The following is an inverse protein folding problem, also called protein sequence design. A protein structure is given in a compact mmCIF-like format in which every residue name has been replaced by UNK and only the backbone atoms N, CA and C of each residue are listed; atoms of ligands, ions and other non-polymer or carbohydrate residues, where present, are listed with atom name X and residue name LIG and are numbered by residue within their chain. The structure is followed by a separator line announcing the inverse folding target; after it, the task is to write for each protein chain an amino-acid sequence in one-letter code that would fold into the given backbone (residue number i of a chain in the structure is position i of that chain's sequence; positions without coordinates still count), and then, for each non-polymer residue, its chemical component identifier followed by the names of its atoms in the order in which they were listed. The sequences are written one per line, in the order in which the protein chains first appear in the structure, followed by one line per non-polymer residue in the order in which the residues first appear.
data_IF_100199411436
#
_entry.id   IF_100199411436
#
_cell.length_a   1.000
_cell.length_b   1.000
_cell.length_c   1.000
_cell.angle_alpha   90.00
_cell.angle_beta   90.00
_cell.angle_gamma   90.00
#
_symmetry.space_group_name_H-M   'P 1'
#
loop_
_entity.id
_entity.type
_entity.pdbx_description
1 polymer ?
#
# COMPACT_ATOMS: atom_id res chain seq x y z
N UNK A 1 29.60 1.71 49.57
CA UNK A 1 29.34 0.97 48.94
C UNK A 1 28.13 1.10 48.61
N UNK A 2 27.09 2.03 49.14
CA UNK A 2 25.83 2.53 48.74
C UNK A 2 25.86 2.83 47.32
N UNK A 3 26.62 4.03 47.10
CA UNK A 3 26.22 4.55 45.82
C UNK A 3 26.97 3.85 44.57
N UNK A 4 27.52 2.67 44.65
CA UNK A 4 27.47 1.61 43.72
C UNK A 4 26.43 1.23 43.14
N UNK A 5 25.39 0.64 44.11
CA UNK A 5 24.10 0.15 44.16
C UNK A 5 23.11 1.37 43.47
N UNK A 6 22.97 2.35 44.17
CA UNK A 6 22.51 3.73 43.44
C UNK A 6 22.60 3.99 42.06
N UNK A 7 23.85 3.83 42.01
CA UNK A 7 24.11 4.27 39.86
C UNK A 7 23.15 3.10 39.00
N UNK A 8 23.50 1.77 39.56
CA UNK A 8 22.91 0.74 39.11
C UNK A 8 21.70 0.75 39.05
N UNK A 9 20.75 1.19 39.56
CA UNK A 9 19.39 1.43 40.03
C UNK A 9 18.68 2.42 39.04
N UNK A 10 19.58 3.54 38.99
CA UNK A 10 18.50 4.45 38.21
C UNK A 10 19.68 4.27 36.29
N UNK A 11 20.21 2.89 36.26
CA UNK A 11 20.43 2.28 34.77
C UNK A 11 19.41 1.24 34.25
N UNK A 12 18.48 1.06 34.91
CA UNK A 12 17.67 -0.15 34.81
C UNK A 12 16.28 0.95 34.66
N UNK A 13 16.21 2.02 34.67
CA UNK A 13 14.76 2.83 34.79
C UNK A 13 14.76 3.47 33.15
N UNK A 14 16.00 3.33 33.03
CA UNK A 14 16.12 4.00 31.41
C UNK A 14 15.78 3.19 29.63
N UNK A 15 15.22 1.75 30.55
CA UNK A 15 15.13 0.65 29.54
C UNK A 15 13.65 0.26 29.18
N UNK A 16 12.46 0.80 29.93
CA UNK A 16 11.53 0.48 29.09
C UNK A 16 10.88 1.68 28.23
N UNK A 17 11.34 2.53 27.57
CA UNK A 17 10.71 2.77 25.94
C UNK A 17 11.24 2.73 25.40
N UNK A 18 11.18 0.89 25.23
CA UNK A 18 10.53 0.76 23.55
C UNK A 18 8.84 0.78 23.33
N UNK A 19 8.97 2.21 22.96
CA UNK A 19 7.09 2.38 22.33
C UNK A 19 6.98 1.34 20.99
N UNK A 20 6.46 0.42 21.51
CA UNK A 20 5.70 -0.04 20.33
C UNK A 20 5.00 0.52 19.27
N UNK A 21 5.62 1.59 17.94
CA UNK A 21 4.90 2.30 17.20
C UNK A 21 3.75 1.10 16.63
N UNK A 22 2.64 1.40 17.06
CA UNK A 22 1.52 0.95 16.98
C UNK A 22 0.97 1.54 15.20
N UNK A 23 1.35 0.37 14.01
CA UNK A 23 0.97 0.94 12.82
C UNK A 23 -0.42 0.93 12.97
N UNK A 24 -0.99 2.34 12.23
CA UNK A 24 -2.15 2.92 12.18
C UNK A 24 -2.55 1.76 11.03
N UNK A 25 -3.90 1.58 11.40
CA UNK A 25 -4.99 0.65 10.32
C UNK A 25 -6.25 0.99 9.84
N UNK A 26 -6.59 0.87 8.71
CA UNK A 26 -7.69 1.84 7.69
C UNK A 26 -8.87 2.11 8.81
N UNK A 27 -9.13 0.98 9.81
CA UNK A 27 -10.34 0.88 10.55
C UNK A 27 -10.39 2.35 11.88
N UNK A 28 -9.02 2.71 12.20
CA UNK A 28 -9.22 3.85 13.01
C UNK A 28 -9.56 4.87 12.58
N UNK A 29 -10.07 5.04 10.96
CA UNK A 29 -10.60 6.29 9.83
C UNK A 29 -11.80 6.18 10.01
N UNK A 30 -12.59 5.40 10.59
CA UNK A 30 -14.20 4.66 10.36
C UNK A 30 -15.27 6.14 10.37
N UNK A 31 -14.95 6.52 11.57
CA UNK A 31 -15.69 8.22 12.07
C UNK A 31 -14.92 9.19 10.76
N UNK A 32 -14.18 9.38 10.22
CA UNK A 32 -13.28 10.62 9.81
C UNK A 32 -13.67 10.48 8.20
N UNK A 33 -13.97 11.93 8.10
CA UNK A 33 -14.78 12.24 6.58
C UNK A 33 -13.55 13.11 5.49
N UNK A 34 -13.87 13.22 4.35
CA UNK A 34 -14.77 12.50 3.44
C UNK A 34 -14.79 11.08 3.56
N UNK A 35 -15.79 10.36 3.49
CA UNK A 35 -15.76 8.75 2.87
C UNK A 35 -14.94 8.77 1.50
N UNK A 36 -14.00 7.91 1.72
CA UNK A 36 -13.42 7.23 0.27
C UNK A 36 -14.64 5.85 -0.26
N UNK A 37 -15.25 6.48 -1.48
CA UNK A 37 -16.08 5.29 -2.23
C UNK A 37 -14.83 4.50 -3.26
N UNK A 38 -13.90 3.70 -3.49
CA UNK A 38 -12.98 3.12 -4.24
C UNK A 38 -13.68 3.31 -5.74
N UNK A 39 -14.37 2.33 -5.87
CA UNK A 39 -15.71 2.25 -7.21
C UNK A 39 -15.84 3.85 -7.90
N UNK A 40 -16.08 4.62 -6.90
CA UNK A 40 -16.53 5.68 -7.53
C UNK A 40 -15.34 6.74 -7.81
N UNK A 41 -14.09 6.64 -6.80
CA UNK A 41 -12.41 7.55 -7.10
C UNK A 41 -11.79 6.87 -8.44
N UNK A 42 -12.15 5.28 -8.19
CA UNK A 42 -11.23 4.96 -9.21
C UNK A 42 -12.18 4.80 -10.73
N UNK A 43 -13.49 5.42 -10.75
CA UNK A 43 -14.07 5.20 -12.02
C UNK A 43 -13.79 6.36 -12.94
N UNK A 44 -13.50 6.06 -14.06
CA UNK A 44 -13.07 6.81 -15.43
C UNK A 44 -11.56 7.01 -15.52
N UNK A 45 -11.01 8.28 -15.98
CA UNK A 45 -9.48 8.47 -16.02
C UNK A 45 -9.46 9.48 -14.63
N UNK A 46 -8.13 8.27 -14.32
CA UNK A 46 -7.45 9.09 -13.29
C UNK A 46 -5.68 9.20 -13.71
N UNK A 47 -5.09 9.97 -12.76
CA UNK A 47 -3.47 10.31 -13.24
C UNK A 47 -2.92 10.08 -11.67
N UNK A 48 -1.56 9.20 -12.01
CA UNK A 48 -1.36 9.19 -10.52
C UNK A 48 0.37 9.39 -11.23
N UNK A 49 1.08 10.05 -9.80
CA UNK A 49 2.68 9.92 -10.22
C UNK A 49 3.62 9.43 -8.84
N UNK A 50 4.16 8.71 -8.87
CA UNK A 50 5.18 7.84 -7.81
C UNK A 50 6.30 7.52 -8.17
N UNK A 51 6.99 7.46 -6.94
CA UNK A 51 8.76 7.27 -7.31
C UNK A 51 8.81 5.77 -6.42
N UNK A 52 9.86 5.28 -6.85
CA UNK A 52 10.47 3.87 -5.94
C UNK A 52 11.77 4.66 -5.28
N UNK A 53 11.79 4.26 -4.04
CA UNK A 53 13.31 4.60 -2.80
C UNK A 53 13.55 3.12 -2.81
N UNK A 54 14.90 3.05 -2.51
CA UNK A 54 15.96 1.92 -2.33
C UNK A 54 15.82 2.18 -0.59
N UNK A 55 16.41 1.18 -0.12
CA UNK A 55 16.20 1.10 2.10
C UNK A 55 17.19 2.00 2.78
N UNK A 56 17.71 3.20 1.50
CA UNK A 56 18.38 4.09 2.49
C UNK A 56 17.17 5.64 2.13
N UNK A 57 16.56 5.27 1.46
CA UNK A 57 15.72 6.45 0.92
C UNK A 57 16.10 7.48 -0.52
N UNK A 58 16.58 6.53 -1.37
CA UNK A 58 17.38 7.30 -2.25
C UNK A 58 15.97 6.30 -3.60
N UNK A 59 15.62 7.89 -4.40
CA UNK A 59 14.74 7.31 -5.62
C UNK A 59 15.55 7.46 -6.42
N UNK A 60 15.26 5.90 -6.64
CA UNK A 60 15.70 4.94 -8.05
C UNK A 60 15.04 4.93 -9.29
N UNK A 61 13.95 5.51 -9.11
CA UNK A 61 12.78 5.61 -10.13
C UNK A 61 11.63 6.18 -10.13
N UNK A 62 11.02 6.94 -11.12
CA UNK A 62 10.00 7.73 -11.22
C UNK A 62 8.75 7.09 -12.38
N UNK A 63 7.61 7.33 -11.87
CA UNK A 63 6.29 6.86 -12.68
C UNK A 63 5.34 8.10 -13.24
N UNK A 64 4.69 8.47 -14.24
CA UNK A 64 3.24 8.67 -14.32
C UNK A 64 2.02 7.79 -14.31
N UNK A 65 1.48 7.48 -13.89
CA UNK A 65 0.31 6.36 -14.65
C UNK A 65 -1.21 7.24 -15.17
N UNK A 66 -1.21 6.47 -16.11
CA UNK A 66 -2.97 6.62 -16.79
C UNK A 66 -3.78 5.30 -16.40
N UNK A 67 -4.57 6.17 -15.50
CA UNK A 67 -5.69 5.19 -15.01
C UNK A 67 -7.26 5.01 -15.62
N UNK A 68 -7.78 4.01 -16.16
CA UNK A 68 -9.03 4.14 -16.52
C UNK A 68 -9.81 2.62 -16.11
N UNK A 69 -11.06 3.32 -15.43
CA UNK A 69 -11.69 2.66 -15.00
C UNK A 69 -13.32 2.60 -14.98
N UNK A 70 -13.74 1.13 -15.21
CA UNK A 70 -15.45 0.88 -15.43
C UNK A 70 -15.93 0.31 -14.54
N UNK A 71 -16.41 1.21 -13.44
CA UNK A 71 -17.55 0.14 -12.33
C UNK A 71 -18.84 -0.70 -13.05
N UNK A 72 -19.06 -1.82 -12.74
CA UNK A 72 -20.05 -2.11 -13.58
C UNK A 72 -21.32 -2.84 -12.19
N UNK A 73 -20.92 -1.96 -11.19
CA UNK A 73 -22.54 -2.72 -9.83
C UNK A 73 -21.68 -2.99 -9.33
N UNK A 74 -20.67 -4.11 -9.47
CA UNK A 74 -20.05 -4.99 -8.74
C UNK A 74 -18.58 -4.98 -8.84
N UNK A 75 -17.81 -4.98 -9.86
CA UNK A 75 -16.47 -5.46 -9.92
C UNK A 75 -16.22 -3.67 -10.81
N UNK A 76 -15.40 -3.26 -10.73
CA UNK A 76 -14.06 -2.23 -11.14
C UNK A 76 -13.13 -2.84 -12.20
N UNK A 77 -12.85 -2.62 -13.11
CA UNK A 77 -12.41 -3.06 -13.93
C UNK A 77 -11.45 -1.85 -14.23
N UNK A 78 -9.76 -2.03 -13.51
CA UNK A 78 -9.26 -0.45 -13.69
C UNK A 78 -7.39 -1.00 -14.56
N UNK A 79 -7.34 -0.58 -15.74
CA UNK A 79 -6.83 -0.32 -16.70
C UNK A 79 -5.46 0.47 -16.06
N UNK A 80 -4.31 0.64 -15.95
CA UNK A 80 -3.43 1.23 -15.84
C UNK A 80 -2.17 1.33 -16.65
N UNK A 81 -1.68 2.02 -17.18
CA UNK A 81 -0.33 2.28 -18.02
C UNK A 81 0.43 2.85 -17.33
N UNK A 82 1.20 2.76 -16.85
CA UNK A 82 3.37 3.30 -16.06
C UNK A 82 4.02 4.03 -17.40
N UNK A 83 4.02 4.83 -17.21
CA UNK A 83 5.26 5.46 -17.93
C UNK A 83 6.38 6.01 -16.50
N UNK A 84 7.63 5.07 -17.16
CA UNK A 84 8.33 5.22 -15.99
C UNK A 84 9.89 6.02 -17.07
N UNK A 85 10.86 7.34 -15.96
CA UNK A 85 11.43 7.80 -16.24
C UNK A 85 12.59 7.34 -16.96
N UNK A 86 12.92 5.74 -17.13
CA UNK A 86 13.69 5.14 -17.90
C UNK A 86 13.35 4.43 -19.33
N UNK A 87 11.95 5.14 -19.55
CA UNK A 87 11.69 4.99 -21.16
C UNK A 87 10.51 3.63 -21.15
N UNK A 88 10.94 2.64 -19.85
CA UNK A 88 9.97 1.57 -19.50
C UNK A 88 8.39 2.13 -19.83
N UNK A 89 7.77 1.13 -20.59
CA UNK A 89 6.45 1.29 -20.36
C UNK A 89 5.57 0.20 -19.63
N UNK A 90 4.79 -0.02 -18.64
CA UNK A 90 3.53 -1.36 -17.99
C UNK A 90 2.83 -0.95 -18.46
N UNK A 91 1.79 -2.17 -18.45
CA UNK A 91 0.56 -2.14 -18.35
C UNK A 91 0.04 -3.03 -17.55
N UNK A 92 -1.19 -2.27 -16.53
CA UNK A 92 -1.49 -3.71 -15.50
C UNK A 92 -3.16 -3.56 -15.68
N UNK A 93 -3.85 -4.58 -15.48
CA UNK A 93 -5.47 -4.78 -15.94
C UNK A 93 -5.85 -5.26 -14.13
N UNK A 94 -5.94 -4.37 -13.33
CA UNK A 94 -6.73 -4.92 -12.23
C UNK A 94 -8.23 -5.16 -12.22
N UNK A 95 -8.89 -6.54 -11.41
CA UNK A 95 -10.47 -6.90 -11.53
C UNK A 95 -10.50 -6.64 -9.75
N UNK A 96 -11.06 -5.78 -9.29
CA UNK A 96 -11.21 -5.36 -7.80
C UNK A 96 -13.11 -5.67 -7.58
N UNK A 97 -12.96 -6.70 -6.80
CA UNK A 97 -14.44 -7.18 -6.64
C UNK A 97 -15.15 -6.41 -4.99
N UNK A 98 -15.74 -5.34 -5.34
CA UNK A 98 -16.43 -5.72 -3.97
C UNK A 98 -17.05 -6.40 -2.95
N UNK A 99 -16.69 -6.53 -2.35
CA UNK A 99 -17.18 -7.61 -1.00
C UNK A 99 -18.35 -7.26 -0.12
N UNK A 100 -18.21 -6.56 0.54
CA UNK A 100 -18.86 -5.86 1.37
C UNK A 100 -18.77 -4.39 1.36
N UNK A 101 -19.48 -3.10 2.47
CA UNK A 101 -19.18 -1.97 2.49
C UNK A 101 -17.51 -1.18 2.52
N UNK A 102 -17.05 -2.54 3.11
CA UNK A 102 -15.42 -1.83 3.95
C UNK A 102 -14.25 -3.12 2.93
N UNK A 103 -14.63 -4.14 2.14
CA UNK A 103 -14.10 -5.04 1.80
C UNK A 103 -13.84 -5.22 0.20
N UNK A 104 -12.80 -5.23 -0.08
CA UNK A 104 -12.44 -5.92 -1.41
C UNK A 104 -11.77 -6.94 -1.78
N UNK A 105 -11.80 -7.36 -2.87
CA UNK A 105 -10.83 -8.30 -3.38
C UNK A 105 -10.52 -7.95 -4.82
N UNK A 106 -8.95 -8.09 -5.04
CA UNK A 106 -8.52 -7.82 -6.12
C UNK A 106 -7.33 -9.15 -7.22
N UNK A 107 -7.39 -8.97 -8.39
CA UNK A 107 -6.43 -9.90 -8.71
C UNK A 107 -6.32 -9.02 -10.18
N UNK A 108 -4.49 -9.21 -10.48
CA UNK A 108 -4.06 -8.59 -11.70
C UNK A 108 -3.28 -9.91 -12.10
N UNK A 109 -2.69 -9.58 -13.45
CA UNK A 109 -1.54 -10.52 -14.21
C UNK A 109 -0.72 -11.28 -13.52
N UNK A 110 0.14 -10.19 -12.71
CA UNK A 110 1.49 -10.37 -11.89
C UNK A 110 0.95 -10.42 -10.13
N UNK A 111 -0.02 -10.51 -10.21
CA UNK A 111 -0.46 -10.58 -8.85
C UNK A 111 -0.60 -12.11 -8.21
N UNK A 112 0.12 -12.59 -7.14
CA UNK A 112 -0.17 -14.20 -6.34
C UNK A 112 -1.01 -13.81 -5.87
N UNK A 113 -1.96 -14.46 -6.07
CA UNK A 113 -3.56 -14.90 -5.25
C UNK A 113 -4.11 -14.05 -5.39
N UNK A 114 -4.78 -13.63 -4.67
CA UNK A 114 -5.71 -12.59 -4.45
C UNK A 114 -5.47 -11.01 -3.12
N UNK A 115 -5.67 -10.21 -4.14
CA UNK A 115 -5.34 -9.18 -3.22
C UNK A 115 -6.72 -8.48 -2.17
N UNK A 116 -5.96 -7.79 -0.66
CA UNK A 116 -7.41 -8.17 0.24
C UNK A 116 -7.09 -5.95 -0.20
N UNK A 117 -8.55 -5.68 0.32
CA UNK A 117 -8.43 -3.82 0.11
C UNK A 117 -9.68 -4.07 1.55
N UNK A 118 -8.99 -2.61 2.03
CA UNK A 118 -9.75 -2.32 3.20
C UNK A 118 -10.13 -1.14 2.84
N UNK A 119 -11.40 -0.61 3.30
CA UNK A 119 -11.68 1.09 3.13
C UNK A 119 -12.71 1.53 4.40
N UNK A 120 -11.86 2.69 4.79
CA UNK A 120 -12.98 3.21 6.81
C UNK A 120 -13.00 4.52 6.26
N UNK A 121 -13.77 5.60 6.42
CA UNK A 121 -14.02 6.61 6.06
C UNK A 121 -12.84 7.03 4.74
N UNK A 122 -11.70 8.24 4.96
CA UNK A 122 -10.65 8.24 3.73
C UNK A 122 -9.84 7.32 3.37
N UNK A 123 -9.42 6.54 4.28
CA UNK A 123 -8.83 5.33 4.47
C UNK A 123 -9.00 4.16 2.95
N UNK A 124 -8.03 3.83 2.66
CA UNK A 124 -8.21 2.31 2.09
C UNK A 124 -6.60 1.86 2.15
N UNK A 125 -6.88 0.60 2.52
CA UNK A 125 -5.21 -0.43 2.29
C UNK A 125 -6.09 -1.06 1.29
N UNK A 126 -4.29 -1.33 0.26
CA UNK A 126 -4.58 -2.43 -0.34
C UNK A 126 -3.46 -3.60 -0.37
N UNK A 127 -3.49 -4.40 0.20
CA UNK A 127 -2.40 -5.60 0.37
C UNK A 127 -2.38 -6.81 -0.57
N UNK A 128 -0.63 -6.82 -1.39
CA UNK A 128 -1.09 -7.74 -2.04
C UNK A 128 0.68 -8.40 -2.41
N UNK A 129 0.63 -9.34 -3.42
CA UNK A 129 2.27 -10.15 -3.54
C UNK A 129 2.20 -9.84 -5.18
N UNK A 130 2.89 -8.95 -5.77
CA UNK A 130 3.61 -9.18 -6.50
C UNK A 130 4.81 -10.27 -7.21
N UNK A 131 4.66 -10.66 -8.92
CA UNK A 131 5.92 -11.67 -9.22
C UNK A 131 6.44 -10.51 -9.88
N UNK A 132 7.73 -9.93 -9.37
CA UNK A 132 9.06 -8.80 -9.73
C UNK A 132 10.34 -9.31 -10.73
N UNK A 133 10.19 -9.09 -12.33
CA UNK A 133 11.52 -9.73 -12.98
C UNK A 133 12.49 -8.60 -12.09
N UNK A 134 13.03 -9.06 -11.55
CA UNK A 134 14.94 -8.39 -11.15
C UNK A 134 16.07 -9.07 -12.13
N UNK A 135 16.71 -8.71 -12.80
CA UNK A 135 18.10 -9.73 -13.09
C UNK A 135 17.70 -10.59 -13.51
N UNK A 136 16.80 -10.71 -14.29
CA UNK A 136 16.84 -12.42 -15.00
C UNK A 136 15.81 -13.72 -13.81
N UNK A 137 15.53 -12.86 -12.66
CA UNK A 137 14.90 -13.93 -11.85
C UNK A 137 13.64 -13.07 -11.33
N UNK A 138 12.85 -13.76 -11.22
CA UNK A 138 11.32 -13.46 -10.80
C UNK A 138 11.16 -13.46 -9.05
N UNK A 139 11.12 -12.52 -8.53
CA UNK A 139 11.00 -11.85 -7.02
C UNK A 139 9.56 -11.84 -6.42
N UNK A 140 9.11 -12.25 -5.39
CA UNK A 140 7.83 -11.83 -4.86
C UNK A 140 8.39 -10.88 -3.77
N UNK A 141 7.30 -9.66 -4.22
CA UNK A 141 7.66 -8.11 -2.93
C UNK A 141 5.56 -8.21 -3.13
N UNK A 142 6.01 -8.02 -1.52
CA UNK A 142 4.34 -8.30 -1.02
C UNK A 142 4.89 -6.20 -0.60
N UNK A 143 3.35 -5.82 -1.50
CA UNK A 143 2.87 -4.16 -1.28
C UNK A 143 1.83 -4.16 -0.11
N UNK A 144 2.11 -3.19 0.26
CA UNK A 144 0.89 -2.41 1.31
C UNK A 144 0.94 -1.05 0.74
N UNK A 145 -0.07 -0.70 0.43
CA UNK A 145 -0.18 0.47 -0.15
C UNK A 145 -2.14 1.63 0.14
#
# INVERSE_FOLDING_TARGET
MYIKNFLLLICFLFITNCSTSQSMKPEDFKDQKPRLIIEEYLSGNVKAWGILQNRSGKVTRQFSADLDGKWDGKKLILDEKFNWNDGEIQNRQWQITKIDEHKYEGTAGDVVGTAKGYSYGPAFKFEYVLLVPVKGREIKITFDD
#
